data_IF_471394450523
#
_entry.id   IF_471394450523
#
_cell.length_a   1.000
_cell.length_b   1.000
_cell.length_c   1.000
_cell.angle_alpha   90.00
_cell.angle_beta   90.00
_cell.angle_gamma   90.00
#
_symmetry.space_group_name_H-M   'P 1'
#
loop_
_entity.id
_entity.type
_entity.pdbx_description
1 polymer ?
#
# COMPACT_ATOMS: atom_id res chain seq x y z
N UNK A 1 35.69 -37.60 -20.94
CA UNK A 1 34.22 -37.79 -19.92
C UNK A 1 33.59 -36.28 -19.81
N UNK A 2 32.79 -35.71 -20.33
CA UNK A 2 31.85 -34.42 -20.08
C UNK A 2 30.94 -34.43 -19.40
N UNK A 3 31.00 -33.28 -18.27
CA UNK A 3 29.94 -33.31 -17.10
C UNK A 3 28.60 -32.76 -17.29
N UNK A 4 27.80 -32.97 -17.78
CA UNK A 4 26.54 -32.68 -17.96
C UNK A 4 26.26 -31.50 -17.04
N UNK A 5 26.91 -29.91 -16.75
CA UNK A 5 26.27 -29.23 -15.64
C UNK A 5 24.98 -29.39 -15.57
N UNK A 6 23.64 -29.87 -15.59
CA UNK A 6 22.38 -29.24 -15.35
C UNK A 6 22.14 -28.20 -14.22
N UNK A 7 22.29 -27.05 -14.56
CA UNK A 7 21.68 -25.70 -14.49
C UNK A 7 20.27 -25.87 -14.31
N UNK A 8 19.50 -26.93 -12.94
CA UNK A 8 18.76 -26.59 -12.69
C UNK A 8 18.20 -25.19 -11.81
N UNK A 9 17.64 -24.29 -13.24
CA UNK A 9 17.23 -23.22 -12.88
C UNK A 9 16.46 -23.55 -11.86
N UNK A 10 16.78 -22.74 -10.28
CA UNK A 10 15.69 -22.59 -9.19
C UNK A 10 15.10 -21.86 -9.90
N UNK A 11 13.58 -21.56 -10.19
CA UNK A 11 12.73 -20.84 -10.10
C UNK A 11 12.56 -19.65 -9.61
N UNK A 12 13.27 -18.57 -9.58
CA UNK A 12 13.51 -17.27 -8.71
C UNK A 12 11.89 -16.44 -8.75
N UNK A 13 11.50 -17.49 -7.75
CA UNK A 13 10.08 -17.08 -7.46
C UNK A 13 10.54 -15.15 -6.98
N UNK A 14 9.57 -14.15 -7.42
CA UNK A 14 9.93 -12.75 -7.21
C UNK A 14 8.94 -12.63 -5.81
N UNK A 15 9.38 -11.75 -4.81
CA UNK A 15 8.62 -11.60 -3.91
C UNK A 15 7.93 -10.74 -4.29
N UNK A 16 6.13 -10.73 -3.44
CA UNK A 16 4.73 -10.19 -3.43
C UNK A 16 4.06 -9.27 -2.84
N UNK A 17 3.85 -8.29 -2.45
CA UNK A 17 2.87 -7.54 -1.60
C UNK A 17 1.41 -7.87 -1.92
N UNK A 18 0.65 -8.46 -1.06
CA UNK A 18 -0.54 -8.51 -1.28
C UNK A 18 -1.30 -7.73 -0.10
N UNK A 19 -2.47 -6.97 -1.14
CA UNK A 19 -3.42 -6.54 -0.67
C UNK A 19 -4.60 -6.31 -0.31
N UNK A 20 -5.39 -6.41 0.89
CA UNK A 20 -6.85 -7.14 1.06
C UNK A 20 -6.79 -5.83 1.32
N UNK A 21 -7.89 -4.66 0.67
CA UNK A 21 -8.83 -3.94 0.75
C UNK A 21 -9.90 -3.89 1.99
N UNK A 22 -10.01 -3.27 3.30
CA UNK A 22 -11.38 -3.35 3.47
C UNK A 22 -12.12 -2.44 2.97
N UNK A 23 -13.03 -2.59 2.09
CA UNK A 23 -13.76 -2.05 1.39
C UNK A 23 -14.74 -0.65 2.12
N UNK A 24 -15.01 -0.78 3.40
CA UNK A 24 -15.76 0.09 4.13
C UNK A 24 -15.09 0.54 4.36
N UNK A 25 -13.89 0.48 5.30
CA UNK A 25 -12.86 1.52 5.66
C UNK A 25 -12.36 2.42 5.07
N UNK A 26 -11.90 2.02 3.55
CA UNK A 26 -11.36 2.71 2.41
C UNK A 26 -12.32 3.63 1.63
N UNK A 27 -13.66 3.72 1.90
CA UNK A 27 -14.41 4.35 1.48
C UNK A 27 -14.58 5.28 2.73
N UNK A 28 -14.76 5.03 3.69
CA UNK A 28 -15.11 6.15 5.04
C UNK A 28 -13.89 7.09 5.21
N UNK A 29 -12.34 6.29 4.82
CA UNK A 29 -11.05 7.24 4.75
C UNK A 29 -11.45 8.20 3.77
N UNK A 30 -11.82 7.71 2.20
CA UNK A 30 -12.15 8.56 1.23
C UNK A 30 -13.12 9.87 1.71
N UNK A 31 -14.34 9.25 2.32
CA UNK A 31 -15.04 10.86 2.47
C UNK A 31 -14.50 11.93 3.54
N UNK A 32 -13.81 11.04 4.71
CA UNK A 32 -13.02 11.87 5.16
C UNK A 32 -11.87 13.17 4.92
N UNK A 33 -11.23 11.95 3.23
CA UNK A 33 -9.89 12.99 3.16
C UNK A 33 -10.72 13.82 1.69
N UNK A 34 -11.48 14.32 1.41
CA UNK A 34 -12.52 15.05 0.54
C UNK A 34 -12.67 16.01 1.11
N UNK A 35 -13.48 15.63 2.74
CA UNK A 35 -14.04 16.52 3.83
C UNK A 35 -13.05 17.39 4.45
N UNK A 36 -11.76 16.85 4.53
CA UNK A 36 -10.18 17.52 4.94
C UNK A 36 -9.52 18.57 3.73
N UNK A 37 -10.06 18.35 2.83
CA UNK A 37 -9.28 19.05 1.34
C UNK A 37 -10.40 20.17 1.26
N UNK A 38 -11.87 20.22 1.82
CA UNK A 38 -11.98 21.22 1.62
C UNK A 38 -12.52 22.26 2.48
N UNK A 39 -11.28 21.86 4.26
CA UNK A 39 -11.11 22.96 4.96
C UNK A 39 -9.91 24.00 4.92
N UNK A 40 -9.22 23.43 3.62
CA UNK A 40 -8.18 23.93 2.48
C UNK A 40 -6.93 25.17 3.63
N UNK A 41 -7.58 25.47 4.24
CA UNK A 41 -6.48 26.66 5.08
C UNK A 41 -5.61 26.54 6.23
N UNK A 42 -5.93 25.14 6.96
CA UNK A 42 -5.52 24.69 8.14
C UNK A 42 -4.79 23.36 8.21
N UNK A 43 -5.21 22.52 7.10
CA UNK A 43 -4.72 20.92 6.43
C UNK A 43 -3.45 20.54 5.96
N UNK A 44 -2.88 19.36 5.78
CA UNK A 44 -1.60 19.22 5.19
C UNK A 44 -2.33 19.08 3.87
N UNK A 45 -1.30 19.24 2.65
CA UNK A 45 -2.53 19.06 1.09
C UNK A 45 -2.04 17.51 1.31
N UNK A 46 -2.56 16.87 -0.39
CA UNK A 46 -2.40 15.71 -0.14
C UNK A 46 -0.99 15.69 -1.02
N UNK A 47 -0.51 14.63 -0.81
CA UNK A 47 1.26 14.27 -1.50
C UNK A 47 0.79 14.27 -2.99
N UNK A 48 1.95 14.67 -3.69
CA UNK A 48 2.03 14.74 -4.89
C UNK A 48 1.72 13.64 -5.79
N UNK A 49 1.49 12.31 -5.31
CA UNK A 49 1.55 11.39 -5.88
C UNK A 49 0.06 10.76 -5.61
N UNK A 50 -1.06 11.39 -5.06
CA UNK A 50 -2.20 11.41 -5.33
C UNK A 50 -2.70 11.95 -6.55
N UNK A 51 -3.58 11.79 -7.43
CA UNK A 51 -3.61 12.64 -8.66
C UNK A 51 -5.17 13.32 -8.65
N UNK A 52 -6.11 12.26 -8.07
CA UNK A 52 -7.56 13.15 -8.13
C UNK A 52 -7.78 13.80 -6.95
N UNK A 53 -7.13 15.33 -7.35
CA UNK A 53 -7.98 16.46 -6.45
C UNK A 53 -9.21 17.02 -7.51
N UNK A 54 -10.58 17.41 -7.27
CA UNK A 54 -10.64 17.54 -5.25
C UNK A 54 -11.84 16.22 -4.79
N UNK A 55 -11.54 15.48 -5.60
CA UNK A 55 -12.88 14.74 -5.47
C UNK A 55 -12.16 13.05 -5.64
N UNK A 56 -11.72 12.82 -4.81
CA UNK A 56 -11.14 11.11 -4.45
C UNK A 56 -12.14 10.28 -4.61
N UNK A 57 -12.05 8.77 -4.98
CA UNK A 57 -12.77 7.92 -5.03
C UNK A 57 -11.95 6.78 -4.27
N UNK A 58 -12.91 5.67 -3.59
CA UNK A 58 -11.97 4.36 -3.45
C UNK A 58 -10.46 4.28 -4.37
N UNK A 59 -11.60 3.70 -5.83
CA UNK A 59 -11.11 3.20 -6.84
C UNK A 59 -9.63 3.98 -7.22
N UNK A 60 -9.89 5.53 -7.26
CA UNK A 60 -8.55 6.45 -7.60
C UNK A 60 -7.59 6.78 -6.39
N UNK A 61 -7.71 6.18 -4.84
CA UNK A 61 -6.62 6.16 -4.00
C UNK A 61 -6.03 4.81 -4.04
N UNK A 62 -6.60 3.46 -4.40
CA UNK A 62 -5.91 2.26 -4.62
C UNK A 62 -5.26 2.30 -5.96
N UNK A 63 -5.33 2.91 -6.71
CA UNK A 63 -5.16 3.28 -7.88
C UNK A 63 -3.65 3.89 -7.44
N UNK A 64 -3.84 5.64 -6.77
CA UNK A 64 -2.63 6.09 -6.77
C UNK A 64 -1.28 5.49 -6.07
N UNK A 65 -2.33 4.78 -5.23
CA UNK A 65 -1.22 4.07 -3.50
C UNK A 65 -0.24 3.12 -4.79
N UNK A 66 -0.93 2.29 -5.41
CA UNK A 66 -0.14 1.01 -6.23
C UNK A 66 0.50 1.68 -7.33
N UNK A 67 0.09 2.83 -7.66
CA UNK A 67 0.90 3.39 -8.48
C UNK A 67 2.16 3.89 -8.16
N UNK A 68 2.26 3.91 -7.21
CA UNK A 68 3.19 4.99 -5.97
C UNK A 68 4.52 3.55 -5.84
N UNK A 69 3.46 2.68 -5.05
CA UNK A 69 4.51 1.85 -5.12
C UNK A 69 5.16 1.00 -6.25
N UNK A 70 5.00 1.35 -7.39
CA UNK A 70 5.19 0.31 -8.27
C UNK A 70 6.40 1.39 -9.06
N UNK A 71 6.16 2.81 -8.23
CA UNK A 71 7.50 4.00 -9.01
C UNK A 71 6.59 4.63 -10.06
N UNK A 72 5.24 4.71 -10.21
CA UNK A 72 4.79 5.75 -11.26
C UNK A 72 4.07 4.78 -12.55
N UNK A 73 4.07 3.69 -12.19
CA UNK A 73 3.58 2.57 -13.06
C UNK A 73 2.58 2.38 -13.17
N UNK A 74 1.30 3.18 -13.86
CA UNK A 74 0.15 3.16 -14.40
C UNK A 74 -0.51 2.40 -14.47
N UNK A 75 -1.51 1.45 -13.59
CA UNK A 75 -2.00 0.31 -13.82
C UNK A 75 -3.68 1.12 -14.53
N UNK A 76 -4.32 0.96 -15.47
CA UNK A 76 -5.41 1.29 -16.27
C UNK A 76 -6.43 0.16 -15.54
N UNK A 77 -6.39 -0.94 -14.75
CA UNK A 77 -7.04 -2.01 -14.57
C UNK A 77 -7.57 -1.44 -12.69
N UNK A 78 -8.75 -1.59 -12.84
CA UNK A 78 -9.79 -1.61 -11.23
C UNK A 78 -9.14 -2.69 -10.60
N UNK A 79 -8.15 -2.24 -9.62
CA UNK A 79 -7.44 -2.75 -8.45
C UNK A 79 -8.28 -3.27 -7.11
N UNK A 80 -9.67 -3.24 -7.53
CA UNK A 80 -10.62 -3.98 -6.52
C UNK A 80 -10.63 -5.07 -6.03
N UNK A 81 -10.54 -5.03 -4.41
CA UNK A 81 -10.84 -6.46 -3.61
C UNK A 81 -9.61 -6.92 -3.30
N UNK A 82 -8.31 -6.96 -4.48
CA UNK A 82 -7.13 -8.11 -3.80
C UNK A 82 -6.22 -7.44 -4.93
N UNK A 83 -5.16 -7.04 -4.41
CA UNK A 83 -3.74 -6.57 -5.32
C UNK A 83 -2.88 -7.01 -5.15
N UNK A 84 -2.29 -7.55 -6.14
CA UNK A 84 -1.35 -8.52 -6.01
C UNK A 84 -0.16 -7.69 -6.85
N UNK A 85 1.14 -7.17 -6.06
CA UNK A 85 2.30 -6.17 -6.75
C UNK A 85 3.39 -7.44 -6.32
N UNK A 86 4.20 -7.83 -7.64
CA UNK A 86 5.17 -8.70 -7.72
C UNK A 86 6.05 -7.99 -8.29
N UNK A 87 7.18 -8.16 -7.29
CA UNK A 87 8.32 -7.72 -7.72
C UNK A 87 9.27 -8.00 -8.64
N UNK A 88 10.22 -7.58 -9.70
CA UNK A 88 11.08 -7.88 -10.13
C UNK A 88 12.45 -8.68 -9.50
N UNK A 89 12.94 -7.90 -8.51
CA UNK A 89 14.08 -8.32 -7.87
C UNK A 89 13.65 -7.98 -6.40
N UNK A 90 14.51 -8.49 -5.22
CA UNK A 90 14.63 -7.79 -3.98
C UNK A 90 14.96 -6.39 -3.59
N UNK A 91 15.65 -6.04 -4.49
CA UNK A 91 16.06 -4.69 -4.37
C UNK A 91 14.50 -3.69 -4.64
N UNK A 92 13.74 -4.12 -5.68
CA UNK A 92 12.36 -3.46 -6.08
C UNK A 92 11.51 -3.73 -5.47
N UNK A 93 11.76 -4.93 -4.33
CA UNK A 93 10.47 -4.91 -3.49
C UNK A 93 10.61 -4.34 -2.24
N UNK A 94 12.20 -4.16 -1.55
CA UNK A 94 12.79 -3.26 -0.60
C UNK A 94 12.21 -1.47 -0.70
N UNK A 95 12.25 -1.55 -2.12
CA UNK A 95 11.75 -0.05 -2.16
C UNK A 95 10.57 0.24 -2.61
N UNK A 96 9.63 -1.18 -2.83
CA UNK A 96 8.13 -0.75 -2.44
C UNK A 96 7.59 -0.70 -1.25
N UNK A 97 8.61 -1.65 0.03
CA UNK A 97 8.11 -1.40 1.30
C UNK A 97 8.28 -0.28 1.96
N UNK A 98 9.51 -0.20 1.53
CA UNK A 98 9.86 1.84 2.22
C UNK A 98 9.04 2.66 1.69
N UNK A 99 8.72 2.89 0.43
CA UNK A 99 7.17 3.69 0.00
C UNK A 99 5.84 3.41 0.51
N UNK A 100 5.77 2.23 0.83
CA UNK A 100 4.52 1.61 1.64
C UNK A 100 5.05 2.32 3.58
N UNK A 101 6.19 2.61 3.89
CA UNK A 101 5.86 2.77 5.09
C UNK A 101 6.40 4.94 4.90
N UNK A 102 6.32 5.24 4.02
CA UNK A 102 6.09 7.20 3.20
C UNK A 102 4.42 7.31 3.62
N UNK A 103 3.91 6.46 3.00
CA UNK A 103 2.30 6.14 2.95
C UNK A 103 1.66 6.42 3.92
N UNK A 104 2.70 5.53 5.16
CA UNK A 104 1.74 5.20 6.50
C UNK A 104 2.33 6.46 7.12
N UNK A 105 3.55 7.18 7.46
CA UNK A 105 4.11 8.39 7.69
C UNK A 105 3.34 9.81 7.15
N UNK A 106 2.77 9.42 6.00
CA UNK A 106 2.38 11.09 5.54
C UNK A 106 1.24 12.35 6.03
N UNK A 107 1.76 13.15 6.19
CA UNK A 107 1.06 14.23 7.38
C UNK A 107 -0.54 14.04 6.76
N UNK A 108 -0.70 14.25 5.61
CA UNK A 108 -1.87 14.09 4.96
C UNK A 108 -2.82 12.76 5.42
N UNK A 109 -2.14 11.89 5.16
CA UNK A 109 -2.92 10.80 5.48
C UNK A 109 -3.25 10.31 6.72
N UNK A 110 -2.00 10.86 7.72
CA UNK A 110 -2.21 10.67 9.13
C UNK A 110 -3.30 11.43 9.91
N UNK A 111 -3.76 13.28 8.85
CA UNK A 111 -4.78 14.04 9.26
C UNK A 111 -6.00 13.17 9.17
N UNK A 112 -6.15 12.65 8.13
CA UNK A 112 -7.08 11.69 7.32
C UNK A 112 -7.82 10.92 8.62
N UNK A 113 -6.19 9.71 8.84
CA UNK A 113 -7.03 8.76 9.89
C UNK A 113 -7.10 9.05 11.76
N UNK A 114 -6.53 10.83 11.50
CA UNK A 114 -6.44 10.82 13.46
C UNK A 114 -7.96 11.20 13.65
N UNK A 115 -9.08 11.33 12.21
CA UNK A 115 -10.27 11.24 13.16
C UNK A 115 -11.02 10.18 12.75
N UNK A 116 -10.28 8.70 12.67
CA UNK A 116 -11.35 7.46 12.80
C UNK A 116 -10.91 7.02 13.77
N UNK A 117 -12.01 5.86 14.08
CA UNK A 117 -11.99 5.10 15.08
C UNK A 117 -10.48 4.30 14.68
N UNK A 118 -10.35 3.75 16.77
CA UNK A 118 -8.78 3.39 16.86
C UNK A 118 -8.07 1.62 16.49
N UNK A 119 -8.73 1.36 15.26
CA UNK A 119 -8.75 0.10 14.90
C UNK A 119 -9.25 0.29 13.41
N UNK A 120 -9.64 1.73 12.65
CA UNK A 120 -9.88 1.66 11.31
C UNK A 120 -8.15 0.97 10.53
N UNK A 121 -8.52 0.44 9.35
CA UNK A 121 -7.63 0.07 8.62
C UNK A 121 -7.27 -0.42 6.81
N UNK A 122 -7.24 0.81 6.02
CA UNK A 122 -7.75 0.45 5.05
C UNK A 122 -7.53 -0.92 3.97
N UNK A 123 -6.61 -1.06 4.50
CA UNK A 123 -5.76 -2.58 3.93
C UNK A 123 -5.39 -3.73 5.02
N UNK A 124 -5.48 -5.08 4.83
CA UNK A 124 -4.24 -5.68 5.59
C UNK A 124 -3.24 -6.02 4.41
N UNK A 125 -2.01 -6.34 4.37
CA UNK A 125 -0.90 -6.34 3.94
C UNK A 125 -0.34 -7.63 4.27
N UNK A 126 -0.57 -8.27 3.24
CA UNK A 126 0.43 -10.21 3.07
C UNK A 126 1.55 -9.56 2.20
N UNK A 127 2.68 -10.92 2.75
CA UNK A 127 3.73 -10.77 2.10
C UNK A 127 3.84 -12.36 1.43
N UNK A 128 3.88 -12.21 0.52
CA UNK A 128 4.09 -13.59 -0.50
C UNK A 128 5.74 -14.08 -0.46
N UNK A 129 6.12 -15.30 -0.10
CA UNK A 129 7.64 -15.70 -0.15
C UNK A 129 6.82 -17.26 -0.79
N UNK A 130 7.70 -17.91 -1.63
CA UNK A 130 8.19 -19.00 -2.08
C UNK A 130 7.09 -19.79 -1.11
N UNK A 131 6.32 -19.75 -2.26
CA UNK A 131 4.87 -20.98 -2.63
C UNK A 131 3.91 -21.36 -1.45
N UNK A 132 3.78 -20.37 -0.48
CA UNK A 132 2.70 -20.08 0.58
C UNK A 132 2.41 -19.14 0.61
N UNK A 133 1.34 -18.51 0.66
CA UNK A 133 0.49 -17.57 1.32
C UNK A 133 0.65 -17.48 2.79
N UNK A 134 1.99 -17.01 2.89
CA UNK A 134 1.85 -16.44 4.32
C UNK A 134 1.09 -15.27 5.05
N UNK A 135 0.13 -15.06 4.91
CA UNK A 135 -0.47 -14.10 5.81
C UNK A 135 0.35 -13.75 7.19
N UNK A 136 1.36 -13.45 6.77
CA UNK A 136 2.27 -13.04 7.99
C UNK A 136 1.15 -11.39 7.92
N UNK A 137 0.80 -11.97 8.78
CA UNK A 137 -0.42 -10.80 9.65
C UNK A 137 0.68 -10.04 9.82
N UNK A 138 1.33 -8.56 9.55
CA UNK A 138 2.89 -7.86 9.80
C UNK A 138 2.59 -7.43 11.20
N UNK A 139 2.61 -8.14 12.10
CA UNK A 139 3.59 -7.17 13.34
C UNK A 139 4.90 -6.86 12.93
N UNK A 140 4.89 -7.14 11.45
CA UNK A 140 6.27 -6.32 11.20
C UNK A 140 6.09 -4.85 11.48
N UNK A 141 4.69 -3.89 11.26
CA UNK A 141 4.52 -2.59 11.71
C UNK A 141 4.28 -2.53 13.39
N UNK A 142 5.48 -2.68 13.98
CA UNK A 142 5.14 -2.11 15.35
C UNK A 142 4.12 -1.21 15.39
N UNK A 143 2.88 -1.40 16.66
CA UNK A 143 2.36 -0.62 16.87
C UNK A 143 2.73 0.79 16.80
N UNK A 144 3.02 1.69 15.60
CA UNK A 144 3.32 2.92 15.67
C UNK A 144 3.18 4.22 16.66
N UNK A 145 5.09 4.46 17.23
CA UNK A 145 4.41 5.33 18.50
C UNK A 145 3.39 6.25 18.36
N UNK A 146 3.24 6.87 19.22
CA UNK A 146 2.11 8.00 19.61
C UNK A 146 2.66 9.18 18.91
N UNK A 147 2.57 10.33 18.06
CA UNK A 147 0.75 9.51 17.67
C UNK A 147 0.24 9.36 16.67
N UNK A 148 1.10 8.36 15.48
CA UNK A 148 0.49 8.04 13.99
C UNK A 148 -0.22 7.08 14.60
N UNK A 149 -1.01 6.97 13.32
CA UNK A 149 -2.28 5.67 13.25
C UNK A 149 -1.89 5.01 11.84
N UNK A 150 -2.03 3.73 12.42
CA UNK A 150 -1.85 2.33 11.46
C UNK A 150 -2.53 2.50 10.37
N UNK A 151 -2.16 2.36 9.08
CA UNK A 151 -3.13 2.69 8.13
C UNK A 151 -2.96 1.47 7.04
N UNK A 152 -2.18 0.40 7.56
CA UNK A 152 -2.16 -1.22 6.93
C UNK A 152 -1.92 -1.81 7.63
N UNK A 153 -2.31 -2.86 8.08
CA UNK A 153 -2.92 -4.00 8.93
C UNK A 153 -1.42 -5.15 8.86
#
# INVERSE_FOLDING_TARGET
>A
MTANHRFTQRKRFAPAILFNWNFQELQDFVDRANATQSRADELPKPPHWIRVEPCMTADSLTSDIISFLENGVHRNDSCFGVSVLVSSSMQHFCQMLGRLSIIEVDPFMQAVMKEAPRYECIATIGILEEGAAAFETSRMMRAQPAPYCQIFE
#
